data_IF_945000701166
#
_entry.id   IF_945000701166
#
_cell.length_a   1.000
_cell.length_b   1.000
_cell.length_c   1.000
_cell.angle_alpha   90.00
_cell.angle_beta   90.00
_cell.angle_gamma   90.00
#
_symmetry.space_group_name_H-M   'P 1'
#
loop_
_entity.id
_entity.type
_entity.pdbx_description
1 polymer ?
#
# COMPACT_ATOMS: atom_id res chain seq x y z
N UNK A 1 -10.17 10.71 -18.21
CA UNK A 1 -9.23 9.97 -19.00
C UNK A 1 -8.65 9.14 -19.40
N UNK A 2 -7.21 10.60 -19.69
CA UNK A 2 -5.65 9.93 -19.46
C UNK A 2 -5.41 9.21 -18.52
N UNK A 3 -5.61 9.97 -16.93
CA UNK A 3 -5.21 9.90 -15.80
C UNK A 3 -6.09 8.47 -15.30
N UNK A 4 -7.27 7.99 -15.47
CA UNK A 4 -7.99 6.90 -15.29
C UNK A 4 -7.08 5.82 -16.34
N UNK A 5 -6.88 5.96 -17.63
CA UNK A 5 -6.28 5.02 -18.40
C UNK A 5 -4.71 4.40 -17.99
N UNK A 6 -3.94 5.34 -17.35
CA UNK A 6 -2.72 5.48 -16.64
C UNK A 6 -2.52 4.42 -15.56
N UNK A 7 -3.97 4.89 -14.57
CA UNK A 7 -4.36 3.90 -13.79
C UNK A 7 -4.85 2.57 -14.20
N UNK A 8 -5.89 2.24 -14.75
CA UNK A 8 -5.91 1.07 -15.36
C UNK A 8 -4.82 0.10 -15.59
N UNK A 9 -4.00 0.78 -16.54
CA UNK A 9 -2.79 0.18 -17.04
C UNK A 9 -1.71 -0.42 -15.92
N UNK A 10 -1.65 0.35 -15.16
CA UNK A 10 -0.31 -0.03 -14.27
C UNK A 10 -1.33 -0.79 -13.24
N UNK A 11 -2.66 -1.23 -13.00
CA UNK A 11 -3.76 -1.75 -11.89
C UNK A 11 -3.54 -3.26 -12.80
N UNK A 12 -3.92 -3.39 -13.63
CA UNK A 12 -3.99 -4.10 -14.66
C UNK A 12 -2.41 -5.00 -15.48
N UNK A 13 -1.33 -4.30 -15.23
CA UNK A 13 0.16 -4.64 -15.50
C UNK A 13 0.57 -5.21 -13.71
N UNK A 14 0.00 -4.79 -12.72
CA UNK A 14 0.54 -5.10 -11.72
C UNK A 14 -0.55 -6.24 -11.82
N UNK A 15 -1.63 -6.86 -11.33
CA UNK A 15 -1.86 -7.81 -11.75
C UNK A 15 -1.78 -8.76 -12.37
N UNK A 16 -1.34 -9.04 -13.83
CA UNK A 16 -1.01 -9.79 -14.26
C UNK A 16 0.66 -10.50 -13.84
N UNK A 17 1.29 -9.42 -13.52
CA UNK A 17 3.01 -9.74 -12.94
C UNK A 17 3.37 -9.77 -11.63
N UNK A 18 2.02 -10.07 -10.91
CA UNK A 18 1.97 -10.59 -9.47
C UNK A 18 2.37 -11.73 -8.90
N UNK A 19 3.33 -11.56 -8.49
CA UNK A 19 4.12 -12.74 -7.84
C UNK A 19 3.17 -13.42 -6.24
N UNK A 20 2.05 -12.71 -6.19
CA UNK A 20 1.54 -13.22 -4.46
C UNK A 20 0.53 -13.82 -5.55
N UNK A 21 0.32 -15.68 -5.31
CA UNK A 21 -0.48 -16.52 -5.60
C UNK A 21 -1.54 -16.32 -4.78
N UNK A 22 -1.42 -16.63 -3.52
CA UNK A 22 -2.78 -17.09 -2.06
C UNK A 22 -2.32 -15.27 -1.10
N UNK A 23 -3.39 -14.18 -1.43
CA UNK A 23 -2.85 -13.56 -0.67
C UNK A 23 -3.15 -13.51 1.28
N UNK A 24 -2.42 -13.68 2.12
CA UNK A 24 -2.23 -13.90 2.99
C UNK A 24 -3.44 -12.76 3.57
N UNK A 25 -4.14 -13.23 5.06
CA UNK A 25 -4.91 -12.48 5.77
C UNK A 25 -4.08 -11.59 6.91
N UNK A 26 -4.12 -10.23 6.53
CA UNK A 26 -3.15 -9.51 7.67
C UNK A 26 -4.09 -9.05 8.74
N UNK A 27 -3.66 -8.74 10.06
CA UNK A 27 -4.89 -7.90 11.00
C UNK A 27 -4.09 -7.09 10.91
N UNK A 28 -4.72 -6.09 10.92
CA UNK A 28 -4.61 -4.06 11.17
C UNK A 28 -4.30 -4.25 12.22
N UNK A 29 -3.12 -3.40 12.79
CA UNK A 29 -2.55 -3.28 14.01
C UNK A 29 -3.49 -1.89 14.27
N UNK A 30 -3.83 -1.45 15.60
CA UNK A 30 -4.08 0.00 16.38
C UNK A 30 -2.28 0.18 16.83
N UNK A 31 -2.26 1.75 15.27
CA UNK A 31 -0.76 2.21 15.57
C UNK A 31 -1.02 3.17 16.32
N UNK A 32 -1.48 3.44 17.34
CA UNK A 32 -2.02 4.47 18.35
C UNK A 32 -0.76 4.19 19.34
N UNK A 33 -0.11 5.41 19.38
CA UNK A 33 1.19 5.51 20.62
C UNK A 33 2.70 4.99 19.96
N UNK A 34 2.61 4.09 18.62
CA UNK A 34 3.73 3.46 18.32
C UNK A 34 4.82 4.67 17.26
N UNK A 35 5.62 4.17 16.97
CA UNK A 35 6.72 5.60 16.39
C UNK A 35 6.59 5.75 14.84
N UNK A 36 6.45 6.78 14.60
CA UNK A 36 5.86 6.58 12.87
C UNK A 36 7.14 5.93 11.74
N UNK A 37 8.35 5.86 12.58
CA UNK A 37 9.62 4.33 11.80
C UNK A 37 8.67 3.54 11.56
N UNK A 38 8.03 3.39 12.92
CA UNK A 38 7.94 1.33 12.97
C UNK A 38 6.52 1.44 12.26
N UNK A 39 5.39 2.29 12.71
CA UNK A 39 4.68 2.41 11.75
C UNK A 39 4.83 2.39 10.35
N UNK A 40 5.51 3.06 9.30
CA UNK A 40 5.92 3.17 8.11
C UNK A 40 6.75 1.95 7.91
N UNK A 41 7.07 1.09 8.44
CA UNK A 41 7.89 0.28 8.24
C UNK A 41 6.80 -1.46 8.54
N UNK A 42 6.15 -1.54 9.36
CA UNK A 42 5.07 -1.94 9.08
C UNK A 42 4.13 -2.14 8.19
N UNK A 43 3.52 -1.11 7.53
CA UNK A 43 2.67 -1.12 6.60
C UNK A 43 3.41 -1.08 5.31
N UNK A 44 4.68 -1.05 5.36
CA UNK A 44 5.29 -0.96 3.57
C UNK A 44 5.34 -2.94 3.61
N UNK A 45 6.07 -3.51 5.19
CA UNK A 45 5.73 -4.49 5.01
C UNK A 45 4.55 -5.40 4.87
N UNK A 46 3.63 -4.99 5.27
CA UNK A 46 2.37 -5.68 4.82
C UNK A 46 1.71 -5.45 3.59
N UNK A 47 2.06 -3.95 3.01
CA UNK A 47 1.70 -3.82 1.08
C UNK A 47 2.31 -4.79 0.74
N UNK A 48 3.80 -4.74 0.71
CA UNK A 48 4.53 -5.66 0.08
C UNK A 48 4.20 -7.55 0.64
N UNK A 49 3.69 -7.45 1.55
CA UNK A 49 3.30 -9.19 1.30
C UNK A 49 2.08 -9.43 0.84
N UNK A 50 0.91 -8.39 0.45
CA UNK A 50 0.35 -8.79 -0.68
C UNK A 50 0.41 -8.12 -2.06
N UNK A 51 1.04 -7.20 -2.81
CA UNK A 51 1.64 -6.70 -3.43
C UNK A 51 2.95 -7.44 -3.95
N UNK A 52 3.17 -8.11 -4.86
CA UNK A 52 4.65 -7.75 -5.07
C UNK A 52 4.93 -7.96 -6.75
N UNK A 53 5.17 -7.08 -7.77
CA UNK A 53 5.25 -7.16 -8.82
C UNK A 53 6.50 -5.90 -9.36
N UNK A 54 6.95 -5.79 -10.40
CA UNK A 54 7.76 -4.90 -10.89
C UNK A 54 6.46 -3.63 -11.25
N UNK A 55 5.20 -3.46 -11.40
CA UNK A 55 5.11 -2.43 -11.33
C UNK A 55 4.92 -1.55 -9.65
N UNK A 56 4.86 -2.49 -8.71
CA UNK A 56 4.82 -2.15 -7.52
C UNK A 56 6.70 -1.18 -6.83
N UNK A 57 8.00 -2.38 -7.45
CA UNK A 57 8.82 -1.87 -7.21
C UNK A 57 9.20 -0.58 -8.26
N UNK A 58 8.39 0.00 -8.95
CA UNK A 58 8.86 1.10 -9.91
C UNK A 58 8.00 2.50 -9.69
N UNK A 59 6.85 2.08 -9.57
CA UNK A 59 5.66 2.73 -8.59
C UNK A 59 5.23 3.04 -7.87
N UNK A 60 5.01 2.11 -6.75
CA UNK A 60 4.43 2.24 -5.64
C UNK A 60 5.09 3.04 -4.83
N UNK A 61 5.07 4.36 -4.09
CA UNK A 61 5.35 4.58 -2.83
C UNK A 61 4.28 4.84 -1.41
N UNK A 62 4.76 5.28 -0.64
CA UNK A 62 4.11 5.29 0.57
C UNK A 62 3.33 6.72 1.46
N UNK A 63 2.70 7.39 1.66
CA UNK A 63 2.34 8.48 1.85
C UNK A 63 2.39 8.49 3.88
N UNK A 64 2.64 9.05 4.82
CA UNK A 64 2.43 9.35 5.77
C UNK A 64 0.96 9.75 5.92
N UNK A 65 -0.33 9.41 6.36
CA UNK A 65 -1.85 10.73 6.87
C UNK A 65 -1.76 10.74 7.97
N UNK A 66 -2.00 12.08 8.42
CA UNK A 66 -2.78 12.26 9.92
C UNK A 66 -3.52 13.02 9.61
N UNK A 67 -4.84 12.20 10.39
CA UNK A 67 -6.48 12.94 10.44
C UNK A 67 -6.31 13.76 12.31
N UNK A 68 -6.73 14.86 12.33
CA UNK A 68 -7.04 15.32 13.26
C UNK A 68 -8.17 15.71 13.72
N UNK A 69 -9.17 14.91 14.54
CA UNK A 69 -10.59 15.12 15.07
C UNK A 69 -10.12 17.14 15.64
N UNK A 70 -11.12 17.86 14.93
CA UNK A 70 -11.92 19.10 15.49
C UNK A 70 -12.51 19.21 16.39
N UNK A 71 -11.89 19.84 17.27
CA UNK A 71 -13.36 20.00 18.39
C UNK A 71 -13.80 21.18 17.85
N UNK A 72 -14.97 21.22 17.82
CA UNK A 72 -16.57 22.06 17.76
C UNK A 72 -16.64 21.82 18.95
#
# INVERSE_FOLDING_TARGET
>A
MRQELLGFLLDGLHEDLDRIIKMPYIEWSNFDGWPDAEVVRISWKYHKARFDSIIVNLFHGQLTSRLVSGLF
#
